data_IF_877105437118
#
_entry.id   IF_877105437118
#
_cell.length_a   1.000
_cell.length_b   1.000
_cell.length_c   1.000
_cell.angle_alpha   90.00
_cell.angle_beta   90.00
_cell.angle_gamma   90.00
#
_symmetry.space_group_name_H-M   'P 1'
#
loop_
_entity.id
_entity.type
_entity.pdbx_description
1 polymer ?
#
# COMPACT_ATOMS: atom_id res chain seq x y z
N UNK A 1 8.83 23.97 5.56
CA UNK A 1 8.14 22.90 6.94
C UNK A 1 8.57 21.38 6.25
N UNK A 2 9.83 21.22 6.77
CA UNK A 2 10.45 20.16 6.15
C UNK A 2 8.94 18.72 6.65
N UNK A 3 8.91 18.16 5.44
CA UNK A 3 8.26 16.78 5.69
C UNK A 3 8.93 15.70 5.33
N UNK A 4 9.25 14.70 6.01
CA UNK A 4 9.84 13.10 5.74
C UNK A 4 9.12 12.30 4.32
N UNK A 5 9.64 11.50 4.10
CA UNK A 5 9.28 10.74 3.08
C UNK A 5 7.90 9.73 3.77
N UNK A 6 7.23 9.50 2.20
CA UNK A 6 5.88 9.02 2.54
C UNK A 6 6.05 7.43 2.54
N UNK A 7 7.00 7.13 1.53
CA UNK A 7 7.17 5.90 1.15
C UNK A 7 8.49 5.84 1.08
N UNK A 8 9.01 4.28 1.14
CA UNK A 8 10.61 4.19 0.87
C UNK A 8 10.88 3.08 0.12
N UNK A 9 10.23 2.14 -0.20
CA UNK A 9 10.64 1.21 -1.23
C UNK A 9 9.61 0.60 -2.11
N UNK A 10 9.38 1.29 -3.11
CA UNK A 10 8.09 1.39 -4.17
C UNK A 10 8.08 -0.05 -4.54
N UNK A 11 7.33 -1.24 -4.95
CA UNK A 11 7.17 -2.13 -5.32
C UNK A 11 7.77 -1.99 -6.81
N UNK A 12 8.07 -2.50 -7.97
CA UNK A 12 8.90 -2.49 -8.98
C UNK A 12 8.69 -4.07 -9.46
N UNK A 13 8.58 -4.23 -10.82
CA UNK A 13 8.70 -5.31 -11.46
C UNK A 13 7.72 -6.80 -11.30
N UNK A 14 6.64 -6.28 -10.83
CA UNK A 14 5.39 -6.96 -10.28
C UNK A 14 5.22 -8.21 -10.88
N UNK A 15 4.85 -8.94 -11.00
CA UNK A 15 3.51 -9.86 -11.88
C UNK A 15 2.85 -9.83 -12.22
N UNK A 16 1.98 -10.28 -12.73
CA UNK A 16 0.70 -10.07 -13.48
C UNK A 16 -0.44 -10.15 -12.46
N UNK A 17 -0.04 -11.02 -11.44
CA UNK A 17 -1.78 -11.11 -10.71
C UNK A 17 -1.73 -10.03 -9.53
N UNK A 18 -0.50 -9.32 -9.27
CA UNK A 18 -0.93 -8.26 -8.59
C UNK A 18 -1.91 -7.37 -8.63
N UNK A 19 -2.50 -6.89 -8.20
CA UNK A 19 -3.21 -5.24 -8.05
C UNK A 19 -2.47 -4.45 -7.67
N UNK A 20 -2.59 -3.57 -7.96
CA UNK A 20 -1.60 -1.94 -7.42
C UNK A 20 -3.07 -1.11 -7.38
N UNK A 21 -3.29 -1.11 -6.36
CA UNK A 21 -5.35 0.17 -6.03
C UNK A 21 -4.37 1.54 -5.75
N UNK A 22 -3.23 1.55 -5.39
CA UNK A 22 -2.93 2.97 -5.03
C UNK A 22 -1.78 3.45 -5.91
N UNK A 23 -2.72 4.82 -6.99
CA UNK A 23 -1.16 5.11 -7.45
C UNK A 23 -1.12 6.90 -6.98
N UNK A 24 0.64 7.42 -6.70
CA UNK A 24 0.53 8.80 -6.21
C UNK A 24 2.13 9.19 -7.24
N UNK A 25 1.70 10.57 -6.91
CA UNK A 25 3.67 11.03 -7.32
C UNK A 25 3.35 12.52 -6.55
N UNK A 26 4.97 12.78 -6.60
CA UNK A 26 4.83 14.33 -6.59
C UNK A 26 4.54 14.99 -7.69
N UNK A 27 4.40 16.41 -7.40
CA UNK A 27 4.20 17.46 -8.01
C UNK A 27 4.99 17.15 -9.21
N UNK A 28 4.35 17.38 -10.83
CA UNK A 28 5.62 17.17 -11.85
C UNK A 28 5.81 15.69 -12.20
N UNK A 29 5.90 14.52 -11.16
CA UNK A 29 6.40 13.49 -11.64
C UNK A 29 5.57 12.47 -12.48
N UNK A 30 5.87 11.63 -12.97
CA UNK A 30 4.37 10.24 -13.24
C UNK A 30 4.10 9.48 -12.19
N UNK A 31 3.11 9.42 -11.92
CA UNK A 31 1.97 7.78 -10.59
C UNK A 31 3.01 6.88 -11.06
N UNK A 32 3.39 6.99 -9.64
CA UNK A 32 3.85 5.36 -9.50
C UNK A 32 2.48 4.76 -8.48
N UNK A 33 2.94 3.58 -8.85
CA UNK A 33 1.68 2.55 -8.29
C UNK A 33 2.40 1.18 -7.36
N UNK A 34 3.74 1.46 -6.99
CA UNK A 34 4.69 0.57 -6.60
C UNK A 34 3.61 -0.02 -4.60
N UNK A 35 3.24 1.44 -4.11
CA UNK A 35 3.23 1.72 -3.10
C UNK A 35 2.13 0.62 -2.32
N UNK A 36 1.30 0.27 -2.74
CA UNK A 36 0.22 -0.90 -2.42
C UNK A 36 0.91 -1.91 -3.45
N UNK A 37 0.87 -3.21 -3.12
CA UNK A 37 0.83 -4.39 -4.23
C UNK A 37 -0.11 -5.51 -3.32
N UNK A 38 -0.62 -5.93 -4.12
CA UNK A 38 -2.29 -7.14 -3.45
C UNK A 38 -2.16 -8.16 -4.12
N UNK A 39 -2.06 -9.38 -4.13
CA UNK A 39 -2.32 -10.64 -4.55
C UNK A 39 -3.09 -11.79 -3.82
N UNK A 40 -3.93 -12.65 -4.45
CA UNK A 40 -4.49 -13.46 -3.63
C UNK A 40 -3.37 -14.93 -3.73
N UNK A 41 -3.04 -15.51 -2.56
CA UNK A 41 -2.55 -16.73 -2.22
C UNK A 41 -3.06 -17.73 -1.54
N UNK A 42 -3.76 -18.97 -2.51
CA UNK A 42 -3.99 -19.46 -1.79
C UNK A 42 -5.42 -19.56 -1.04
N UNK A 43 -5.50 -19.30 0.49
CA UNK A 43 -7.17 -19.07 1.21
C UNK A 43 -7.05 -17.51 1.71
N UNK A 44 -5.73 -17.15 1.09
CA UNK A 44 -6.08 -15.59 2.39
C UNK A 44 -5.09 -14.61 1.11
N UNK A 45 -4.87 -13.62 1.42
CA UNK A 45 -3.94 -12.22 0.55
C UNK A 45 -2.38 -12.08 1.15
N UNK A 46 -1.74 -11.55 0.11
CA UNK A 46 -0.62 -10.95 0.24
C UNK A 46 -0.64 -9.73 0.27
N UNK A 47 -0.33 -8.86 1.16
CA UNK A 47 -0.23 -7.09 0.69
C UNK A 47 1.35 -7.08 0.82
N UNK A 48 1.98 -6.39 0.06
CA UNK A 48 3.29 -5.43 0.35
C UNK A 48 2.62 -4.05 0.03
N UNK A 49 3.52 -3.16 0.60
CA UNK A 49 3.07 -1.49 1.12
C UNK A 49 4.02 -0.88 1.85
N UNK A 50 4.56 -0.05 0.66
CA UNK A 50 5.85 0.52 0.89
C UNK A 50 5.80 1.68 1.90
N UNK A 51 4.23 2.26 1.86
CA UNK A 51 4.28 3.25 3.16
C UNK A 51 4.26 3.36 4.47
N UNK A 52 4.76 4.73 4.65
CA UNK A 52 5.50 4.75 6.59
C UNK A 52 4.36 4.32 7.44
N UNK A 53 3.62 3.96 7.53
CA UNK A 53 2.81 3.18 8.20
C UNK A 53 3.05 3.20 9.94
N UNK A 54 4.35 2.88 10.25
CA UNK A 54 5.04 3.09 11.41
C UNK A 54 5.24 4.69 11.85
N UNK A 55 4.96 5.49 11.40
CA UNK A 55 5.13 7.19 11.47
C UNK A 55 3.85 7.98 11.29
N UNK A 56 3.23 7.02 10.22
CA UNK A 56 1.77 7.36 10.13
C UNK A 56 0.43 7.49 11.21
N UNK A 57 0.49 5.90 11.93
CA UNK A 57 -0.13 5.53 12.80
C UNK A 57 -0.06 6.12 14.04
N UNK A 58 1.01 6.18 15.18
CA UNK A 58 1.18 7.17 16.03
C UNK A 58 1.07 8.21 15.75
N UNK A 59 1.16 9.24 14.82
CA UNK A 59 0.50 10.34 14.17
C UNK A 59 -0.45 10.77 14.44
N UNK A 60 -1.75 9.68 14.57
CA UNK A 60 -3.13 9.63 14.35
C UNK A 60 -3.56 10.05 13.18
N UNK A 61 -2.99 9.81 12.12
CA UNK A 61 -3.33 10.03 10.58
C UNK A 61 -4.67 9.05 10.24
N UNK A 62 -5.48 9.53 9.69
CA UNK A 62 -7.04 8.76 9.66
C UNK A 62 -7.03 7.99 8.62
N UNK A 63 -6.23 8.34 7.17
CA UNK A 63 -6.13 7.26 6.16
C UNK A 63 -5.29 6.31 6.47
N UNK A 64 -4.44 6.62 7.49
CA UNK A 64 -3.46 5.02 7.81
C UNK A 64 -4.17 3.95 8.24
N UNK A 65 -5.29 4.50 9.58
CA UNK A 65 -5.96 3.68 9.73
C UNK A 65 -6.85 3.01 9.24
N UNK A 66 -7.47 3.79 8.60
CA UNK A 66 -8.53 3.49 7.25
C UNK A 66 -7.73 2.02 6.40
N UNK A 67 -7.03 2.30 6.02
CA UNK A 67 -5.94 1.57 4.96
C UNK A 67 -5.63 0.25 5.77
N UNK A 68 -4.62 0.54 7.06
CA UNK A 68 -4.17 -0.71 7.83
C UNK A 68 -5.62 -1.49 7.95
N UNK A 69 -7.22 -0.92 8.42
CA UNK A 69 -8.26 -1.83 8.68
C UNK A 69 -8.95 -2.65 7.56
N UNK A 70 -8.75 -1.81 6.21
CA UNK A 70 -9.10 -2.11 4.89
C UNK A 70 -8.58 -3.36 4.63
N UNK A 71 -7.10 -3.82 4.85
CA UNK A 71 -6.27 -4.58 4.56
C UNK A 71 -6.14 -5.91 5.66
N UNK A 72 -6.73 -5.54 6.62
CA UNK A 72 -7.01 -6.82 7.63
C UNK A 72 -8.00 -7.34 7.59
N UNK A 73 -9.44 -6.62 6.98
CA UNK A 73 -10.42 -6.70 6.39
C UNK A 73 -10.93 -7.32 4.89
N UNK A 74 -9.76 -8.05 4.58
CA UNK A 74 -9.74 -8.53 2.95
C UNK A 74 -10.32 -9.58 3.04
N UNK A 75 -11.33 -10.17 2.61
CA UNK A 75 -12.12 -11.45 2.36
C UNK A 75 -10.98 -12.73 1.91
N UNK A 76 -11.62 -13.38 2.85
CA UNK A 76 -10.75 -14.76 2.15
C UNK A 76 -10.92 -15.42 0.87
N UNK A 77 -10.14 -15.87 -0.15
CA UNK A 77 -10.54 -16.31 -1.36
C UNK A 77 -11.20 -17.59 -1.10
N UNK A 78 -11.94 -17.68 -2.24
CA UNK A 78 -12.72 -18.94 -2.29
C UNK A 78 -12.02 -19.66 -3.17
N UNK A 79 -11.94 -20.61 -2.70
CA UNK A 79 -11.08 -22.83 -3.58
C UNK A 79 -11.15 -21.97 -4.96
#
# INVERSE_FOLDING_TARGET
>A
NWVQERSTYQAEQLDAHFELPIGMNDTGEKPGKGSLAIAKYGKGNFAYLSLVLFRQLPAGIPGAYKLMANLIAMPKNQP
#
